data_IF_617460642019
#
_entry.id   IF_617460642019
#
_cell.length_a   1.000
_cell.length_b   1.000
_cell.length_c   1.000
_cell.angle_alpha   90.00
_cell.angle_beta   90.00
_cell.angle_gamma   90.00
#
_symmetry.space_group_name_H-M   'P 1'
#
loop_
_entity.id
_entity.type
_entity.pdbx_description
1 polymer ?
#
# COMPACT_ATOMS: atom_id res chain seq x y z
N UNK A 1 -1.51 -2.52 18.45
CA UNK A 1 -2.64 -1.51 17.74
C UNK A 1 -1.73 -0.16 17.33
N UNK A 2 -2.23 0.45 16.47
CA UNK A 2 -1.39 1.59 16.09
C UNK A 2 -1.96 3.19 17.25
N UNK A 3 -0.87 3.54 17.87
CA UNK A 3 -1.59 4.48 18.24
C UNK A 3 -1.76 5.57 17.47
N UNK A 4 -3.17 5.99 17.93
CA UNK A 4 -4.41 6.67 17.12
C UNK A 4 -4.75 8.43 17.67
N UNK A 5 -3.79 8.61 17.05
CA UNK A 5 -4.08 10.45 17.20
C UNK A 5 -5.36 10.85 16.43
N UNK A 6 -5.96 11.52 17.41
CA UNK A 6 -7.37 12.50 16.70
C UNK A 6 -6.19 13.64 15.42
N UNK A 7 -7.48 14.38 14.46
CA UNK A 7 -7.20 15.06 13.66
C UNK A 7 -6.59 16.18 14.44
N UNK A 8 -6.95 16.87 15.70
CA UNK A 8 -6.51 17.97 16.46
C UNK A 8 -4.63 17.64 17.09
N UNK A 9 -5.34 16.17 17.47
CA UNK A 9 -3.34 15.75 17.72
C UNK A 9 -2.74 15.97 16.99
N UNK A 10 -2.91 15.52 15.79
CA UNK A 10 -2.20 14.88 14.58
C UNK A 10 -1.50 16.24 14.28
N UNK A 11 -2.40 17.35 14.17
CA UNK A 11 -1.93 18.99 14.24
C UNK A 11 -0.79 19.22 14.63
N UNK A 12 -1.13 19.01 15.93
CA UNK A 12 -0.38 19.79 16.92
C UNK A 12 0.83 19.00 17.35
N UNK A 13 1.09 17.27 17.42
CA UNK A 13 2.36 16.64 17.34
C UNK A 13 2.72 16.63 16.29
N UNK A 14 2.67 16.84 14.66
CA UNK A 14 3.11 16.40 13.92
C UNK A 14 4.85 17.30 13.35
N UNK A 15 4.84 17.86 14.26
CA UNK A 15 6.71 18.48 14.06
C UNK A 15 6.99 17.61 14.88
N UNK A 16 6.78 17.11 15.77
CA UNK A 16 7.42 16.23 16.50
C UNK A 16 7.62 14.95 15.91
N UNK A 17 6.50 14.21 15.37
CA UNK A 17 6.33 12.99 14.43
C UNK A 17 7.79 13.25 13.73
N UNK A 18 7.42 14.27 12.74
CA UNK A 18 8.67 14.42 11.43
C UNK A 18 9.87 14.41 12.28
N UNK A 19 9.96 14.95 13.47
CA UNK A 19 11.51 14.87 13.85
C UNK A 19 11.85 13.73 14.22
N UNK A 20 11.15 13.15 15.14
CA UNK A 20 10.96 11.50 15.15
C UNK A 20 11.40 10.56 14.09
N UNK A 21 10.85 10.87 12.87
CA UNK A 21 11.07 10.17 11.56
C UNK A 21 12.42 10.57 11.31
N UNK A 22 12.44 11.57 10.82
CA UNK A 22 14.17 12.56 10.35
C UNK A 22 15.27 11.43 11.70
N UNK A 23 14.74 11.43 13.18
CA UNK A 23 16.32 10.71 13.79
C UNK A 23 15.75 9.03 13.45
N UNK A 24 15.36 8.89 12.54
CA UNK A 24 15.20 7.16 12.40
C UNK A 24 14.00 6.48 13.09
N UNK A 25 13.16 7.34 13.70
CA UNK A 25 11.90 6.23 14.28
C UNK A 25 11.15 6.16 13.03
N UNK A 26 10.53 4.32 13.00
CA UNK A 26 9.91 3.67 11.66
C UNK A 26 8.87 3.46 12.60
N UNK A 27 8.18 3.69 13.72
CA UNK A 27 7.25 3.36 14.14
C UNK A 27 5.63 3.95 13.23
N UNK A 28 5.01 3.47 12.72
CA UNK A 28 3.70 4.26 12.41
C UNK A 28 3.15 4.70 13.32
N UNK A 29 2.34 6.04 12.84
CA UNK A 29 1.07 6.55 13.78
C UNK A 29 0.13 7.00 13.13
N UNK A 30 -1.15 6.20 14.08
CA UNK A 30 -2.72 6.40 13.15
C UNK A 30 -3.08 7.84 13.44
N UNK A 31 -4.09 8.53 12.30
CA UNK A 31 -4.72 9.70 12.55
C UNK A 31 -6.08 8.72 12.03
N UNK A 32 -7.05 9.42 13.17
CA UNK A 32 -8.42 9.33 12.96
C UNK A 32 -9.35 10.06 13.57
N UNK A 33 -10.47 9.66 14.15
CA UNK A 33 -11.85 9.99 15.03
C UNK A 33 -11.52 8.50 16.31
N UNK A 34 -11.47 9.28 17.56
CA UNK A 34 -12.17 8.49 18.68
C UNK A 34 -11.01 6.89 18.86
N UNK A 35 -11.56 5.71 18.28
CA UNK A 35 -10.85 4.86 18.47
C UNK A 35 -10.72 3.79 17.06
N UNK A 36 -10.98 4.87 15.84
CA UNK A 36 -10.72 4.19 14.58
C UNK A 36 -9.93 5.27 14.20
N UNK A 37 -8.44 4.11 13.70
CA UNK A 37 -7.81 4.84 12.78
C UNK A 37 -8.42 4.77 11.35
N UNK A 38 -8.72 6.10 10.84
CA UNK A 38 -8.66 6.13 9.28
C UNK A 38 -7.76 6.32 8.40
N UNK A 39 -6.20 6.98 8.71
CA UNK A 39 -4.91 7.23 8.30
C UNK A 39 -3.86 6.86 8.56
N UNK A 40 -3.10 6.22 8.38
CA UNK A 40 -1.48 5.94 8.74
C UNK A 40 -0.49 6.99 8.21
N UNK A 41 0.25 7.60 9.63
CA UNK A 41 1.69 8.22 8.55
C UNK A 41 2.80 7.36 8.97
N UNK A 42 3.61 7.23 7.97
CA UNK A 42 4.73 6.77 8.24
C UNK A 42 5.95 7.29 7.43
N UNK A 43 7.03 7.17 8.10
CA UNK A 43 8.23 7.73 6.97
C UNK A 43 8.10 7.43 5.58
N UNK A 44 8.56 8.09 4.99
CA UNK A 44 9.01 7.47 3.66
C UNK A 44 9.40 6.20 2.98
N UNK A 45 10.82 6.10 3.74
CA UNK A 45 11.15 5.30 3.53
C UNK A 45 10.65 3.60 3.75
N UNK A 46 9.75 3.76 4.75
CA UNK A 46 9.26 2.17 5.47
C UNK A 46 7.82 2.25 3.60
N UNK A 47 7.21 3.52 3.77
CA UNK A 47 6.26 3.21 2.27
C UNK A 47 7.25 2.80 1.00
N UNK A 48 8.03 3.24 1.12
CA UNK A 48 8.84 2.44 -0.14
C UNK A 48 9.54 1.24 -0.29
N UNK A 49 9.65 1.16 1.28
CA UNK A 49 10.27 -0.46 1.18
C UNK A 49 8.90 -1.28 0.98
N UNK A 50 7.54 -0.79 1.60
CA UNK A 50 6.28 -1.84 1.35
C UNK A 50 5.95 -1.87 -0.49
N UNK A 51 5.99 -0.99 -0.91
CA UNK A 51 5.73 -0.92 -2.03
C UNK A 51 6.88 -1.68 -2.91
N UNK A 52 8.01 -1.33 -2.90
CA UNK A 52 8.98 -1.85 -3.09
C UNK A 52 8.98 -3.58 -2.94
N UNK A 53 8.34 -4.13 -1.94
CA UNK A 53 8.10 -5.23 -1.45
C UNK A 53 6.92 -5.97 -2.76
N UNK A 54 6.00 -5.47 -2.66
CA UNK A 54 5.00 -5.34 -3.53
C UNK A 54 5.12 -5.95 -4.94
N UNK A 55 5.92 -4.92 -5.35
CA UNK A 55 7.02 -4.86 -7.04
C UNK A 55 7.11 -5.82 -7.02
N UNK A 56 8.21 -6.53 -6.14
CA UNK A 56 9.06 -7.69 -6.09
C UNK A 56 8.51 -8.95 -6.30
N UNK A 57 6.92 -9.13 -5.03
CA UNK A 57 6.24 -10.08 -5.74
C UNK A 57 5.29 -10.10 -6.44
N UNK A 58 5.02 -8.61 -7.30
CA UNK A 58 4.01 -8.99 -8.64
C UNK A 58 5.07 -9.45 -9.64
N UNK A 59 6.15 -9.03 -9.92
CA UNK A 59 7.87 -9.52 -10.86
C UNK A 59 7.72 -10.78 -10.83
N UNK A 60 7.68 -11.18 -9.57
CA UNK A 60 8.61 -12.71 -9.28
C UNK A 60 6.99 -13.65 -9.66
N UNK A 61 5.98 -13.24 -9.28
CA UNK A 61 4.39 -13.60 -10.09
C UNK A 61 4.26 -14.27 -11.78
N UNK A 62 5.13 -12.45 -12.06
CA UNK A 62 4.72 -12.52 -13.48
C UNK A 62 5.58 -13.51 -14.39
N UNK A 63 7.10 -13.38 -13.59
CA UNK A 63 8.25 -14.34 -14.21
C UNK A 63 7.64 -15.67 -14.41
N UNK A 64 6.88 -16.34 -12.75
CA UNK A 64 6.63 -18.00 -12.79
C UNK A 64 5.46 -18.39 -13.76
N UNK A 65 4.73 -17.02 -14.57
CA UNK A 65 3.77 -17.22 -15.37
C UNK A 65 4.31 -17.56 -16.86
N UNK A 66 5.22 -16.75 -16.79
CA UNK A 66 6.15 -16.99 -17.82
C UNK A 66 7.17 -18.17 -17.73
N UNK A 67 7.61 -18.92 -17.42
CA UNK A 67 8.33 -20.10 -17.15
C UNK A 67 7.48 -20.93 -17.67
N UNK A 68 5.89 -20.84 -17.18
CA UNK A 68 5.10 -21.77 -18.06
C UNK A 68 4.52 -21.59 -19.66
N UNK A 69 5.07 -20.66 -19.84
CA UNK A 69 4.82 -20.31 -21.49
C UNK A 69 3.79 -19.29 -21.85
N UNK A 70 3.31 -19.08 -20.39
CA UNK A 70 2.17 -17.83 -20.24
C UNK A 70 2.22 -16.52 -20.39
N UNK A 71 1.63 -15.63 -20.80
CA UNK A 71 1.90 -13.78 -20.51
C UNK A 71 0.53 -13.57 -19.86
N UNK A 72 0.79 -12.66 -19.04
CA UNK A 72 -0.13 -11.58 -18.27
C UNK A 72 -0.51 -10.71 -19.21
N UNK A 73 -1.93 -10.38 -18.71
CA UNK A 73 -2.64 -9.86 -20.22
C UNK A 73 -2.36 -7.90 -19.49
N UNK A 74 -1.95 -7.02 -20.64
CA UNK A 74 -1.50 -5.93 -20.31
C UNK A 74 -2.21 -5.14 -19.09
N UNK A 75 -3.46 -5.75 -19.46
CA UNK A 75 -5.17 -4.91 -18.80
C UNK A 75 -4.88 -5.30 -16.71
N UNK A 76 -4.71 -6.86 -17.00
CA UNK A 76 -3.87 -7.59 -15.52
C UNK A 76 -2.88 -6.96 -14.70
N UNK A 77 -1.71 -6.47 -15.95
CA UNK A 77 -0.58 -5.89 -15.34
C UNK A 77 -0.81 -4.50 -14.62
N UNK A 78 -1.74 -3.56 -15.60
CA UNK A 78 -1.82 -2.36 -14.94
C UNK A 78 -2.83 -2.45 -13.72
N UNK A 79 -3.49 -3.32 -13.93
CA UNK A 79 -4.31 -3.54 -12.34
C UNK A 79 -3.47 -4.05 -11.37
N UNK A 80 -2.61 -5.02 -11.64
CA UNK A 80 -1.54 -5.17 -10.46
C UNK A 80 -0.57 -3.94 -10.24
N UNK A 81 -0.22 -3.31 -11.20
CA UNK A 81 0.93 -1.76 -10.44
C UNK A 81 -0.11 -1.22 -9.51
N UNK A 82 -1.32 -0.69 -9.58
CA UNK A 82 -2.24 0.36 -8.96
C UNK A 82 -2.06 -0.55 -7.87
N UNK A 83 -2.63 -1.61 -7.48
CA UNK A 83 -2.31 -2.91 -6.64
C UNK A 83 -0.74 -2.45 -5.38
N UNK A 84 0.28 -2.70 -6.34
CA UNK A 84 1.71 -2.28 -5.87
C UNK A 84 2.18 -1.31 -5.38
N UNK A 85 1.74 -0.59 -5.84
CA UNK A 85 1.53 0.83 -5.88
C UNK A 85 0.64 1.57 -4.60
N UNK A 86 -0.38 0.37 -3.81
CA UNK A 86 -0.85 0.99 -2.65
C UNK A 86 -2.27 1.81 -2.76
N UNK A 87 -2.50 2.10 -4.51
CA UNK A 87 -3.86 2.88 -4.50
C UNK A 87 -5.06 2.09 -4.76
N UNK A 88 -5.03 0.54 -4.87
CA UNK A 88 -5.96 -0.32 -4.72
C UNK A 88 -5.70 -1.31 -3.64
N UNK A 89 -6.72 -1.52 -2.97
CA UNK A 89 -6.49 -3.00 -2.04
C UNK A 89 -7.02 -4.23 -2.75
N UNK A 90 -6.32 -5.16 -2.05
CA UNK A 90 -6.05 -6.99 -2.71
C UNK A 90 -7.71 -7.51 -2.92
N UNK A 91 -8.45 -6.58 -2.59
CA UNK A 91 -10.03 -7.14 -3.15
C UNK A 91 -11.10 -6.40 -4.35
N UNK A 92 -10.26 -5.34 -4.04
CA UNK A 92 -10.72 -4.41 -5.28
C UNK A 92 -9.78 -4.70 -6.73
N UNK A 93 -8.35 -5.48 -6.43
CA UNK A 93 -7.66 -5.63 -7.14
C UNK A 93 -7.99 -7.14 -7.79
N UNK A 94 -8.72 -7.91 -7.07
CA UNK A 94 -9.35 -9.15 -7.42
C UNK A 94 -10.40 -8.74 -8.39
N UNK A 95 -11.62 -8.14 -7.78
CA UNK A 95 -12.06 -7.48 -8.41
C UNK A 95 -12.77 -7.10 -9.65
N UNK A 96 -11.61 -6.30 -9.77
CA UNK A 96 -11.09 -5.87 -11.09
C UNK A 96 -10.83 -6.60 -12.10
N UNK A 97 -9.65 -7.89 -11.64
CA UNK A 97 -9.30 -8.62 -12.28
C UNK A 97 -10.67 -9.34 -12.76
N UNK A 98 -11.42 -9.54 -12.05
CA UNK A 98 -12.49 -10.82 -12.83
C UNK A 98 -13.46 -10.00 -13.51
N UNK A 99 -13.76 -9.26 -13.12
CA UNK A 99 -14.98 -7.82 -14.25
C UNK A 99 -14.04 -8.03 -15.46
N UNK A 100 -13.03 -8.05 -15.39
CA UNK A 100 -12.14 -8.16 -16.67
C UNK A 100 -12.49 -8.91 -18.21
N UNK A 101 -12.76 -9.99 -17.43
CA UNK A 101 -13.10 -11.61 -17.83
C UNK A 101 -14.40 -11.65 -18.09
N UNK A 102 -15.11 -11.46 -17.22
CA UNK A 102 -16.99 -11.14 -16.64
C UNK A 102 -17.62 -10.52 -17.96
N UNK A 103 -16.48 -9.27 -18.44
CA UNK A 103 -17.24 -8.19 -20.04
C UNK A 103 -17.74 -9.82 -20.98
N UNK A 104 -18.64 -9.31 -21.70
CA UNK A 104 -18.77 -9.64 -22.70
C UNK A 104 -18.24 -9.54 -23.65
#
# INVERSE_FOLDING_TARGET
MIETLSVREAREQLPSVLERFRNGDRRPVGVGSHRKTEAVMVPVEVFDELTAERARSLTQASASVRAEGLTVGADVEAIAERWARGEISTVQMRELVRRLYDAP
#
